data_IF_724523984180
#
_entry.id   IF_724523984180
#
_cell.length_a   1.000
_cell.length_b   1.000
_cell.length_c   1.000
_cell.angle_alpha   90.00
_cell.angle_beta   90.00
_cell.angle_gamma   90.00
#
_symmetry.space_group_name_H-M   'P 1'
#
loop_
_entity.id
_entity.type
_entity.pdbx_description
1 polymer ?
#
# COMPACT_ATOMS: atom_id res chain seq x y z
N UNK A 1 -13.18 47.24 9.71
CA UNK A 1 -12.04 46.01 9.45
C UNK A 1 -12.84 44.98 10.19
N UNK A 2 -13.14 44.44 9.22
CA UNK A 2 -13.76 43.22 9.47
C UNK A 2 -13.27 41.64 9.37
N UNK A 3 -12.53 40.72 10.23
CA UNK A 3 -11.92 39.72 10.39
C UNK A 3 -12.86 38.42 9.70
N UNK A 4 -12.11 38.07 8.88
CA UNK A 4 -12.85 36.90 8.03
C UNK A 4 -11.96 35.48 8.79
N UNK A 5 -12.79 35.54 10.07
CA UNK A 5 -12.90 34.46 10.73
C UNK A 5 -13.55 32.95 9.45
N UNK A 6 -12.88 32.58 8.38
CA UNK A 6 -13.22 30.96 7.71
C UNK A 6 -13.83 30.28 8.89
N UNK A 7 -15.64 29.78 8.62
CA UNK A 7 -15.62 29.05 9.38
C UNK A 7 -14.91 27.50 8.84
N UNK A 8 -14.05 26.83 10.13
CA UNK A 8 -13.56 25.68 9.70
C UNK A 8 -14.65 24.99 9.75
N UNK A 9 -15.30 24.29 8.35
CA UNK A 9 -15.97 23.31 7.96
C UNK A 9 -15.39 21.76 8.46
N UNK A 10 -15.72 21.24 9.09
CA UNK A 10 -15.38 20.03 9.31
C UNK A 10 -16.22 19.38 7.99
N UNK A 11 -15.07 19.03 7.10
CA UNK A 11 -16.12 17.97 6.31
C UNK A 11 -17.07 17.05 7.15
N UNK A 12 -18.14 16.78 7.39
CA UNK A 12 -18.63 15.76 8.01
C UNK A 12 -19.08 15.30 6.69
N UNK A 13 -17.91 15.03 5.42
CA UNK A 13 -18.36 13.68 4.52
C UNK A 13 -18.19 12.58 5.21
N UNK A 14 -19.62 11.89 5.61
CA UNK A 14 -19.77 10.69 6.07
C UNK A 14 -20.25 9.37 4.86
N UNK A 15 -18.54 9.01 4.76
CA UNK A 15 -18.01 7.80 3.68
C UNK A 15 -19.55 7.46 3.89
N UNK A 16 -20.18 6.87 2.51
CA UNK A 16 -21.40 6.30 2.42
C UNK A 16 -20.65 4.58 2.60
N UNK A 17 -19.60 4.02 2.74
CA UNK A 17 -19.20 3.36 3.03
C UNK A 17 -18.59 2.71 4.36
N UNK A 18 -18.10 4.08 5.07
CA UNK A 18 -17.90 3.86 6.71
C UNK A 18 -16.01 3.03 6.86
N UNK A 19 -15.55 3.36 5.38
CA UNK A 19 -14.32 3.23 5.08
C UNK A 19 -13.04 4.33 6.14
N UNK A 20 -12.20 3.72 6.90
CA UNK A 20 -11.31 4.43 7.42
C UNK A 20 -10.02 4.96 6.71
N UNK A 21 -9.97 4.42 5.15
CA UNK A 21 -9.32 5.38 4.37
C UNK A 21 -9.84 6.55 3.45
N UNK A 22 -9.53 7.29 3.78
CA UNK A 22 -9.55 8.91 3.24
C UNK A 22 -8.73 8.90 2.08
N UNK A 23 -9.08 9.08 0.25
CA UNK A 23 -8.50 8.73 -0.28
C UNK A 23 -8.24 10.39 -0.83
N UNK A 24 -7.52 10.82 -1.33
CA UNK A 24 -6.63 11.99 -2.39
C UNK A 24 -6.36 11.73 -3.44
N UNK A 25 -7.52 12.01 -4.69
CA UNK A 25 -6.76 11.94 -5.78
C UNK A 25 -7.57 10.78 -6.28
N UNK A 26 -6.58 9.47 -6.87
CA UNK A 26 -7.09 8.30 -7.54
C UNK A 26 -8.51 7.27 -7.13
N UNK A 27 -9.52 7.84 -6.30
CA UNK A 27 -10.33 7.07 -5.71
C UNK A 27 -11.06 5.94 -6.99
N UNK A 28 -11.28 5.68 -7.86
CA UNK A 28 -11.16 4.68 -8.73
C UNK A 28 -10.13 3.61 -8.53
N UNK A 29 -9.22 4.24 -8.82
CA UNK A 29 -8.04 3.28 -9.07
C UNK A 29 -7.73 2.66 -7.87
N UNK A 30 -8.05 3.36 -6.32
CA UNK A 30 -7.86 2.78 -5.46
C UNK A 30 -9.21 1.50 -4.76
N UNK A 31 -10.61 1.78 -5.38
CA UNK A 31 -11.64 1.15 -5.04
C UNK A 31 -11.41 -0.61 -5.82
N UNK A 32 -10.90 0.32 -6.98
CA UNK A 32 -10.26 -0.82 -8.16
C UNK A 32 -9.24 -2.13 -6.95
N UNK A 33 -8.10 -1.56 -6.77
CA UNK A 33 -7.09 -1.92 -5.54
C UNK A 33 -7.58 -2.86 -4.83
N UNK A 34 -8.60 -1.83 -3.47
CA UNK A 34 -8.78 -2.77 -2.53
C UNK A 34 -10.00 -3.93 -3.23
N UNK A 35 -10.79 -3.88 -3.83
CA UNK A 35 -11.55 -5.00 -4.72
C UNK A 35 -10.25 -6.27 -4.87
N UNK A 36 -9.62 -5.44 -6.10
CA UNK A 36 -8.49 -7.03 -6.35
C UNK A 36 -7.94 -7.39 -5.04
N UNK A 37 -7.25 -6.65 -4.15
CA UNK A 37 -6.77 -7.62 -2.65
C UNK A 37 -7.06 -8.04 -2.14
N UNK A 38 -9.14 -7.76 -1.72
CA UNK A 38 -9.82 -8.42 -1.20
C UNK A 38 -9.75 -10.40 -2.00
N UNK A 39 -9.36 -10.42 -2.60
CA UNK A 39 -9.42 -11.68 -3.19
C UNK A 39 -8.56 -12.52 -2.34
N UNK A 40 -7.74 -11.69 -1.98
CA UNK A 40 -6.86 -13.03 -1.03
C UNK A 40 -7.14 -12.61 0.39
N UNK A 41 -7.31 -13.22 1.26
CA UNK A 41 -7.47 -13.76 2.36
C UNK A 41 -7.05 -13.24 3.29
N UNK A 42 -5.78 -13.06 3.24
CA UNK A 42 -4.88 -12.01 4.58
C UNK A 42 -5.02 -10.93 4.49
N UNK A 43 -4.88 -10.25 3.17
CA UNK A 43 -5.61 -8.80 2.65
C UNK A 43 -6.62 -8.89 3.24
N UNK A 44 -7.69 -9.43 2.59
CA UNK A 44 -9.49 -8.92 3.06
C UNK A 44 -9.53 -9.12 4.62
N UNK A 45 -8.59 -10.12 5.05
CA UNK A 45 -8.90 -9.61 6.65
C UNK A 45 -8.10 -8.36 7.37
N UNK A 46 -7.15 -7.60 6.95
CA UNK A 46 -6.35 -6.90 7.31
C UNK A 46 -6.93 -5.77 6.90
N UNK A 47 -7.54 -5.83 6.01
CA UNK A 47 -8.31 -4.39 5.06
C UNK A 47 -9.70 -4.52 5.81
N UNK A 48 -10.19 -5.10 6.18
CA UNK A 48 -11.42 -5.69 6.68
C UNK A 48 -10.88 -4.89 8.34
N UNK A 49 -10.26 -5.25 8.83
CA UNK A 49 -10.25 -5.30 10.42
C UNK A 49 -9.38 -3.70 10.26
N UNK A 50 -8.96 -3.09 9.59
CA UNK A 50 -8.46 -1.77 9.56
C UNK A 50 -9.76 -0.96 9.54
N UNK A 51 -10.57 -1.22 8.23
CA UNK A 51 -11.95 -0.36 7.81
C UNK A 51 -12.88 -0.73 9.29
N UNK A 52 -12.48 -1.29 9.78
CA UNK A 52 -14.00 -1.47 11.37
C UNK A 52 -13.16 -0.99 12.41
N UNK A 53 -11.85 -0.77 12.69
CA UNK A 53 -11.16 -0.20 13.92
C UNK A 53 -11.90 0.84 14.19
N UNK A 54 -11.52 0.72 15.70
CA UNK A 54 -12.20 2.41 16.34
C UNK A 54 -11.11 3.44 16.31
N UNK A 55 -10.28 3.11 15.31
CA UNK A 55 -8.15 3.83 15.35
C UNK A 55 -8.55 5.18 14.28
N UNK A 56 -7.50 6.09 14.80
CA UNK A 56 -7.58 6.96 13.46
C UNK A 56 -7.62 7.06 11.78
N UNK A 57 -8.15 7.89 11.05
CA UNK A 57 -8.17 7.93 10.04
C UNK A 57 -6.34 7.14 9.02
N UNK A 58 -6.81 6.57 8.08
CA UNK A 58 -5.53 6.61 7.42
C UNK A 58 -6.08 7.52 5.72
N UNK A 59 -4.70 8.30 5.43
CA UNK A 59 -5.03 8.86 3.87
C UNK A 59 -4.15 8.30 3.27
N UNK A 60 -4.67 8.41 2.18
CA UNK A 60 -4.06 7.37 0.75
C UNK A 60 -3.74 8.60 -0.10
N UNK A 61 -2.53 9.38 -0.27
CA UNK A 61 -2.51 10.32 -0.95
C UNK A 61 -2.30 9.32 -2.49
N UNK A 62 -3.02 9.60 -3.69
CA UNK A 62 -2.21 9.11 -4.85
C UNK A 62 -1.61 9.94 -5.59
N UNK A 63 -0.27 9.90 -6.15
CA UNK A 63 0.01 10.40 -6.93
C UNK A 63 0.57 9.82 -8.59
N UNK A 64 1.22 10.15 -9.16
CA UNK A 64 2.15 9.88 -10.57
C UNK A 64 3.90 9.57 -10.41
N UNK A 65 4.39 9.51 -9.06
CA UNK A 65 5.93 9.66 -9.35
C UNK A 65 6.72 8.64 -8.77
N UNK A 66 5.86 7.30 -8.52
CA UNK A 66 6.69 6.26 -8.56
C UNK A 66 6.68 6.22 -6.64
N UNK A 67 5.76 6.95 -5.92
CA UNK A 67 5.97 6.65 -4.72
C UNK A 67 5.09 5.51 -4.16
N UNK A 68 5.74 4.74 -3.86
CA UNK A 68 4.79 3.97 -2.85
C UNK A 68 5.54 3.99 -1.24
N UNK A 69 5.10 4.35 -0.23
CA UNK A 69 5.52 4.13 0.91
C UNK A 69 4.53 4.87 2.06
N UNK A 70 4.62 3.99 3.23
CA UNK A 70 3.73 4.10 4.53
C UNK A 70 4.52 5.27 5.40
N UNK A 71 3.50 6.01 5.70
CA UNK A 71 4.45 7.37 6.92
C UNK A 71 3.46 6.97 8.20
N UNK A 72 3.91 6.71 8.96
CA UNK A 72 3.42 5.77 10.54
C UNK A 72 2.87 7.30 11.19
N UNK A 73 4.07 8.12 11.04
CA UNK A 73 4.08 9.37 12.04
C UNK A 73 2.55 10.01 11.11
N UNK A 74 2.43 9.88 10.41
CA UNK A 74 1.42 11.02 9.66
C UNK A 74 0.14 10.22 9.24
N UNK A 75 0.34 8.69 9.53
CA UNK A 75 -0.81 7.67 8.68
C UNK A 75 -1.04 7.66 7.79
N UNK A 76 -0.52 8.19 6.48
CA UNK A 76 -0.44 8.32 5.33
C UNK A 76 0.28 7.31 4.64
N UNK A 77 -0.74 6.72 3.68
CA UNK A 77 0.39 5.83 2.64
C UNK A 77 -0.06 7.15 1.30
N UNK A 78 1.14 7.15 0.67
CA UNK A 78 1.43 7.76 -0.67
C UNK A 78 1.62 6.29 -1.56
N UNK A 79 0.67 6.64 -2.88
CA UNK A 79 0.60 5.33 -3.24
C UNK A 79 0.52 6.20 -5.31
N UNK A 80 1.32 4.92 -6.16
CA UNK A 80 0.96 5.80 -7.35
C UNK A 80 0.34 4.53 -7.99
N UNK A 81 -1.13 4.84 -8.37
CA UNK A 81 -1.83 3.80 -9.36
C UNK A 81 -1.97 3.30 -10.52
N UNK A 82 -0.11 3.72 -11.24
CA UNK A 82 0.27 2.87 -12.11
C UNK A 82 1.96 2.55 -11.71
N UNK A 83 2.14 3.06 -10.79
CA UNK A 83 3.42 2.29 -10.07
C UNK A 83 3.70 1.13 -10.59
N UNK A 84 3.61 -0.07 -11.11
CA UNK A 84 3.72 -1.16 -11.44
C UNK A 84 5.59 -1.69 -10.66
N UNK A 85 6.03 -2.79 -10.41
CA UNK A 85 6.93 -3.57 -9.99
C UNK A 85 7.84 -4.41 -11.15
N UNK A 86 8.69 -4.76 -11.35
CA UNK A 86 9.48 -5.98 -11.60
C UNK A 86 10.00 -6.20 -10.74
N UNK A 87 9.91 -7.97 -10.37
CA UNK A 87 10.51 -8.01 -9.10
C UNK A 87 11.68 -8.97 -9.38
N UNK A 88 12.47 -9.04 -10.61
CA UNK A 88 13.72 -8.91 -10.69
C UNK A 88 14.66 -7.70 -11.02
N UNK A 89 15.72 -7.53 -10.17
CA UNK A 89 16.31 -6.03 -10.33
C UNK A 89 17.54 -6.50 -11.57
N UNK A 90 17.49 -7.70 -12.00
CA UNK A 90 18.07 -8.05 -13.19
C UNK A 90 17.78 -6.84 -14.21
N UNK A 91 17.86 -6.01 -15.53
CA UNK A 91 17.55 -5.78 -16.34
C UNK A 91 17.81 -6.55 -17.98
N UNK A 92 17.31 -7.78 -17.68
CA UNK A 92 17.04 -8.38 -19.11
C UNK A 92 15.76 -7.82 -20.30
N UNK A 93 16.16 -8.19 -21.38
CA UNK A 93 15.89 -7.83 -22.42
C UNK A 93 13.88 -8.69 -22.83
N UNK A 94 13.90 -9.89 -22.36
CA UNK A 94 12.59 -10.72 -22.51
C UNK A 94 12.35 -10.92 -20.64
N UNK A 95 11.80 -9.74 -20.62
CA UNK A 95 11.07 -9.89 -18.88
C UNK A 95 9.16 -10.44 -19.60
N UNK A 96 9.15 -11.10 -18.67
CA UNK A 96 8.08 -11.95 -18.51
C UNK A 96 7.30 -10.53 -17.85
N UNK A 97 6.20 -10.18 -17.79
CA UNK A 97 5.82 -8.94 -17.67
C UNK A 97 4.77 -9.77 -16.62
N UNK A 98 4.05 -10.44 -17.10
CA UNK A 98 2.83 -11.09 -16.88
C UNK A 98 2.84 -12.36 -14.93
N UNK A 99 4.36 -12.69 -15.55
CA UNK A 99 4.68 -13.55 -14.24
C UNK A 99 5.26 -12.99 -13.69
N UNK A 100 6.55 -12.19 -13.82
CA UNK A 100 7.76 -11.18 -13.12
C UNK A 100 7.61 -9.57 -12.54
N UNK A 101 5.92 -9.16 -12.84
CA UNK A 101 5.65 -8.35 -12.16
C UNK A 101 4.49 -8.06 -10.80
N UNK A 102 4.56 -7.63 -10.20
CA UNK A 102 3.43 -7.01 -8.97
C UNK A 102 2.58 -5.66 -10.16
N UNK A 103 1.50 -5.64 -10.30
CA UNK A 103 1.11 -4.40 -10.52
C UNK A 103 0.26 -3.42 -9.13
N UNK A 104 0.11 -2.02 -9.70
CA UNK A 104 0.21 -1.51 -9.16
C UNK A 104 -0.97 -1.38 -7.54
N UNK A 105 -1.47 -2.18 -7.58
CA UNK A 105 -2.39 -2.52 -6.53
C UNK A 105 -1.77 -3.90 -5.55
N UNK A 106 -1.19 -4.80 -5.87
CA UNK A 106 -0.61 -5.51 -5.00
C UNK A 106 0.82 -4.87 -3.99
N UNK A 107 1.46 -3.63 -4.37
CA UNK A 107 2.28 -2.47 -4.08
C UNK A 107 1.23 -1.61 -2.79
N UNK A 108 -0.09 -1.25 -3.21
CA UNK A 108 -0.61 -0.93 -2.23
C UNK A 108 -0.96 -1.63 -1.26
N UNK A 109 -1.06 -3.12 -1.76
CA UNK A 109 -1.36 -4.12 -0.61
C UNK A 109 -0.11 -4.18 0.28
N UNK A 110 0.80 -3.81 0.08
CA UNK A 110 2.38 -3.86 0.83
C UNK A 110 1.89 -2.87 1.62
N UNK A 111 1.32 -1.49 1.72
CA UNK A 111 1.91 -0.59 2.71
C UNK A 111 0.77 -0.42 3.28
N UNK A 112 0.03 -1.51 3.12
CA UNK A 112 -1.67 -2.30 3.77
C UNK A 112 -1.19 -2.65 4.92
N UNK A 113 -0.08 -3.53 4.43
CA UNK A 113 0.67 -4.67 5.65
C UNK A 113 1.35 -3.85 6.95
N UNK A 114 1.90 -2.84 6.16
CA UNK A 114 3.15 -1.76 7.27
C UNK A 114 1.37 -1.09 7.99
N UNK A 115 0.36 -0.52 7.67
CA UNK A 115 -0.55 -0.04 8.25
C UNK A 115 -1.39 -0.82 9.27
N UNK A 116 -1.34 -2.46 9.01
CA UNK A 116 -2.02 -2.94 9.84
C UNK A 116 -0.84 -3.53 10.98
N UNK A 117 0.26 -3.83 10.70
CA UNK A 117 1.03 -4.10 11.99
C UNK A 117 1.23 -2.58 12.95
N UNK A 118 1.65 -1.71 12.45
CA UNK A 118 1.48 -0.57 13.20
C UNK A 118 -0.14 -0.20 13.90
N UNK A 119 -1.13 -0.38 12.78
CA UNK A 119 -2.41 -0.88 13.82
C UNK A 119 -1.82 -1.68 14.95
N UNK A 120 -1.69 -3.09 14.63
CA UNK A 120 -1.92 -4.07 15.61
C UNK A 120 -1.39 -3.90 16.82
N UNK A 121 0.42 -3.43 16.64
CA UNK A 121 1.64 -3.53 17.44
C UNK A 121 1.95 -2.10 18.44
N UNK A 122 1.36 -0.97 17.61
CA UNK A 122 1.60 0.62 18.30
C UNK A 122 2.74 0.89 17.69
N UNK A 123 3.16 2.26 17.06
CA UNK A 123 4.18 3.03 16.87
C UNK A 123 5.75 2.62 17.25
N UNK A 124 5.54 2.14 18.67
CA UNK A 124 6.89 1.68 19.09
C UNK A 124 7.31 0.29 18.75
N UNK A 125 6.63 -0.72 18.22
CA UNK A 125 6.82 -1.79 17.97
C UNK A 125 7.05 -1.77 16.24
N UNK A 126 6.47 -1.15 15.81
CA UNK A 126 6.81 -1.09 14.58
C UNK A 126 7.91 -0.44 14.06
N UNK A 127 8.15 1.02 14.76
CA UNK A 127 9.77 1.42 14.77
C UNK A 127 11.05 1.01 14.85
N UNK A 128 10.81 -0.45 15.97
CA UNK A 128 11.56 -0.94 16.24
C UNK A 128 11.66 -2.17 15.09
N UNK A 129 10.99 -2.77 14.76
CA UNK A 129 11.50 -3.50 13.35
C UNK A 129 12.03 -2.64 12.22
N UNK A 130 11.49 -1.98 11.65
CA UNK A 130 11.91 -0.93 11.06
C UNK A 130 13.59 -0.02 11.02
N UNK A 131 14.28 -0.48 12.09
CA UNK A 131 14.78 0.06 12.41
C UNK A 131 16.24 -0.82 12.92
N UNK A 132 15.29 -2.25 12.86
CA UNK A 132 16.00 -3.59 12.57
C UNK A 132 16.81 -3.78 11.41
N UNK A 133 18.10 -3.76 10.86
CA UNK A 133 18.76 -3.84 9.66
C UNK A 133 18.72 -5.22 8.79
N UNK A 134 18.10 -5.63 7.81
CA UNK A 134 18.23 -6.66 7.30
C UNK A 134 18.53 -6.91 5.90
N UNK A 135 20.33 -7.47 5.67
CA UNK A 135 20.70 -7.02 4.32
C UNK A 135 19.94 -7.28 3.08
N UNK A 136 18.69 -8.35 3.00
CA UNK A 136 18.09 -8.74 1.65
C UNK A 136 16.65 -7.94 1.21
N UNK A 137 16.32 -7.07 2.64
CA UNK A 137 15.29 -6.31 2.94
C UNK A 137 15.19 -5.15 3.42
N UNK A 138 16.46 -4.72 3.73
CA UNK A 138 16.87 -3.57 4.26
C UNK A 138 16.11 -3.71 5.32
N UNK A 139 15.59 -3.63 5.93
CA UNK A 139 15.03 -4.30 7.37
C UNK A 139 14.12 -5.34 7.88
N UNK A 140 13.66 -5.30 9.16
CA UNK A 140 13.02 -6.61 9.34
C UNK A 140 11.38 -6.49 9.57
N UNK A 141 10.76 -5.11 9.17
CA UNK A 141 9.90 -5.04 9.44
C UNK A 141 9.48 -5.26 7.22
N UNK A 142 10.11 -4.72 6.42
CA UNK A 142 9.96 -4.85 5.18
C UNK A 142 10.02 -6.42 4.88
N UNK A 143 11.17 -7.54 5.46
CA UNK A 143 11.10 -8.63 5.58
C UNK A 143 9.57 -9.53 5.78
N UNK A 144 9.37 -8.86 6.61
CA UNK A 144 7.93 -9.48 7.44
C UNK A 144 6.56 -9.17 6.25
N UNK A 145 6.84 -7.95 5.59
CA UNK A 145 5.79 -7.62 5.00
C UNK A 145 5.73 -8.55 3.35
N UNK A 146 6.74 -8.46 3.05
CA UNK A 146 7.25 -8.86 1.32
C UNK A 146 7.38 -11.04 1.98
N UNK A 147 7.92 -11.14 2.39
CA UNK A 147 8.00 -12.73 3.06
C UNK A 147 6.53 -13.20 3.51
N UNK A 148 5.61 -12.50 3.99
CA UNK A 148 4.66 -12.37 4.77
C UNK A 148 3.08 -12.33 3.48
N UNK A 149 2.29 -11.18 4.30
CA UNK A 149 1.40 -11.18 3.89
C UNK A 149 1.44 -10.84 1.81
N UNK A 150 2.37 -9.99 1.54
CA UNK A 150 2.71 -9.79 0.12
C UNK A 150 2.75 -10.78 -0.58
N UNK A 151 3.49 -11.94 -0.37
CA UNK A 151 3.76 -13.30 -0.30
C UNK A 151 2.50 -13.96 -0.49
N UNK A 152 2.16 -13.98 0.16
CA UNK A 152 0.63 -14.42 -0.04
C UNK A 152 -0.62 -14.12 -0.85
N UNK A 153 -0.57 -12.96 -0.87
CA UNK A 153 -1.32 -12.68 -1.83
C UNK A 153 -0.85 -11.40 -3.09
N UNK A 154 0.57 -12.34 -3.70
CA UNK A 154 1.36 -12.49 -4.78
C UNK A 154 0.60 -14.08 -5.14
N UNK A 155 0.63 -14.57 -3.98
CA UNK A 155 0.73 -16.09 -4.24
C UNK A 155 -0.64 -16.52 -5.36
N UNK A 156 -2.14 -16.08 -4.19
CA UNK A 156 -3.55 -16.36 -4.70
C UNK A 156 -3.60 -15.33 -6.04
N UNK A 157 -3.46 -14.31 -6.09
CA UNK A 157 -3.36 -13.15 -7.40
C UNK A 157 -2.13 -13.57 -8.61
N UNK A 158 -1.55 -14.63 -8.61
CA UNK A 158 -0.42 -15.28 -9.73
C UNK A 158 0.11 -13.94 -10.00
N UNK A 159 0.88 -13.23 -9.39
CA UNK A 159 1.60 -12.25 -9.28
C UNK A 159 3.32 -12.70 -8.92
N UNK A 160 4.30 -11.78 -9.26
CA UNK A 160 5.77 -12.52 -9.13
C UNK A 160 5.83 -11.80 -7.39
N UNK A 161 6.61 -13.18 -6.40
CA UNK A 161 7.16 -12.94 -5.07
C UNK A 161 8.05 -12.97 -4.96
N UNK A 162 8.66 -11.40 -4.37
CA UNK A 162 9.70 -10.62 -4.40
C UNK A 162 10.63 -11.83 -3.42
N UNK A 163 12.31 -11.81 -3.40
CA UNK A 163 12.96 -12.48 -3.17
C UNK A 163 13.93 -11.63 -1.95
N UNK A 164 13.53 -10.21 -2.41
CA UNK A 164 14.17 -8.75 -1.69
C UNK A 164 13.56 -7.67 -1.51
N UNK A 165 13.70 -6.24 -1.35
CA UNK A 165 13.10 -5.15 -1.21
C UNK A 165 13.42 -4.29 -1.96
N UNK A 166 14.08 -4.92 -2.95
CA UNK A 166 14.28 -4.35 -4.41
C UNK A 166 13.46 -4.59 -5.44
N UNK A 167 13.68 -4.24 -6.74
CA UNK A 167 12.85 -4.24 -7.67
C UNK A 167 12.88 -2.73 -8.84
N UNK A 168 12.76 -2.79 -9.85
CA UNK A 168 12.55 -1.73 -10.72
C UNK A 168 11.20 -0.86 -11.10
N UNK A 169 10.75 0.05 -10.53
CA UNK A 169 9.53 0.46 -10.73
C UNK A 169 9.28 0.88 -11.96
N UNK A 170 8.22 0.61 -12.82
CA UNK A 170 7.51 1.02 -13.84
C UNK A 170 6.52 1.44 -13.75
N UNK A 171 5.66 2.38 -15.28
CA UNK A 171 4.87 3.04 -15.43
C UNK A 171 3.45 2.18 -15.96
N UNK A 172 2.14 1.42 -15.49
CA UNK A 172 1.79 0.70 -16.60
C UNK A 172 0.49 1.77 -16.60
N UNK A 173 -0.63 1.30 -17.20
CA UNK A 173 -1.55 1.83 -17.67
C UNK A 173 -2.90 2.41 -16.59
N UNK A 174 -2.82 1.32 -15.36
CA UNK A 174 -3.77 1.69 -14.35
C UNK A 174 -3.22 0.20 -13.42
N UNK A 175 -3.91 0.55 -11.84
CA UNK A 175 -4.10 -0.41 -10.80
C UNK A 175 -3.47 -1.60 -11.45
N UNK A 176 -4.28 -2.25 -11.88
CA UNK A 176 -4.57 -3.63 -12.54
C UNK A 176 -3.90 -4.20 -13.38
N UNK A 177 -2.63 -3.13 -13.98
CA UNK A 177 -2.14 -3.57 -15.55
C UNK A 177 -0.84 -3.98 -15.49
N UNK A 178 -0.28 -4.63 -15.97
CA UNK A 178 1.45 -4.54 -16.51
C UNK A 178 1.57 -3.91 -17.08
N UNK A 179 1.23 -3.12 -18.23
CA UNK A 179 1.96 -2.22 -19.08
C UNK A 179 0.82 -0.90 -18.96
#
# INVERSE_FOLDING_TARGET
MEFYQNPLNPVTGTDPLGLKFVVEGDRKGFDAAINYLKQDSEMKKMITEIENSGEDTITVSCNNKHNNSYNAWAARIHWDSKSALLCDDTKESDFDFKNGTQVPALILGHEIAHVYHHMKNGYKEYIKTGNTPDSQYDDAEEKRVITGPETHAAKTLKQCVRKNHGGIPYHSSGPLEYL
#
